data_IF_641186965899
#
_entry.id   IF_641186965899
#
_cell.length_a   1.000
_cell.length_b   1.000
_cell.length_c   1.000
_cell.angle_alpha   90.00
_cell.angle_beta   90.00
_cell.angle_gamma   90.00
#
_symmetry.space_group_name_H-M   'P 1'
#
loop_
_entity.id
_entity.type
_entity.pdbx_description
1 polymer ?
#
# COMPACT_ATOMS: atom_id res chain seq x y z
N UNK A 1 1.10 12.18 -28.58
CA UNK A 1 0.32 11.46 -27.55
C UNK A 1 0.97 11.36 -26.33
N UNK A 2 1.03 11.62 -25.23
CA UNK A 2 1.68 11.41 -23.92
C UNK A 2 1.15 10.53 -23.37
N UNK A 3 2.18 9.36 -23.04
CA UNK A 3 1.88 8.46 -22.13
C UNK A 3 2.38 9.19 -20.55
N UNK A 4 1.79 8.96 -19.37
CA UNK A 4 2.46 8.80 -18.48
C UNK A 4 2.62 7.66 -17.59
N UNK A 5 3.75 7.10 -17.09
CA UNK A 5 3.42 5.61 -16.68
C UNK A 5 3.65 5.97 -15.51
N UNK A 6 2.93 5.91 -14.30
CA UNK A 6 3.48 5.41 -13.26
C UNK A 6 3.71 4.59 -13.18
N UNK A 7 4.58 4.47 -12.07
CA UNK A 7 5.74 3.68 -11.46
C UNK A 7 5.20 2.77 -10.00
N UNK A 8 3.72 2.83 -10.35
CA UNK A 8 3.22 2.79 -8.66
C UNK A 8 2.30 1.06 -8.34
N UNK A 9 2.18 0.39 -7.61
CA UNK A 9 1.40 -1.06 -7.50
C UNK A 9 0.23 -0.45 -6.70
N UNK A 10 -0.77 -0.74 -6.85
CA UNK A 10 -2.13 0.06 -7.19
C UNK A 10 -3.04 -0.97 -6.21
N UNK A 11 -3.45 -0.63 -5.33
CA UNK A 11 -4.70 -1.56 -4.60
C UNK A 11 -5.95 -0.97 -4.08
N UNK A 12 -6.85 -1.25 -5.06
CA UNK A 12 -7.67 -0.28 -5.23
C UNK A 12 -9.19 -0.99 -4.78
N UNK A 13 -10.39 -0.37 -3.98
CA UNK A 13 -11.61 -0.71 -4.15
C UNK A 13 -12.00 -2.15 -4.14
N UNK A 14 -11.14 -2.86 -2.84
CA UNK A 14 -11.34 -4.02 -2.70
C UNK A 14 -11.84 -3.92 -0.84
N UNK A 15 -12.87 -4.93 -1.00
CA UNK A 15 -13.80 -5.23 0.57
C UNK A 15 -13.98 -6.56 1.07
N UNK A 16 -13.18 -7.25 2.39
CA UNK A 16 -13.02 -8.32 2.90
C UNK A 16 -12.25 -9.39 2.40
N UNK A 17 -11.22 -9.33 2.00
CA UNK A 17 -10.02 -9.92 1.41
C UNK A 17 -8.80 -9.74 2.08
N UNK A 18 -7.83 -11.05 1.62
CA UNK A 18 -6.72 -10.87 2.57
C UNK A 18 -5.74 -10.58 0.72
N UNK A 19 -5.09 -10.11 0.72
CA UNK A 19 -4.18 -9.01 -0.43
C UNK A 19 -2.44 -9.22 -0.06
N UNK A 20 -1.87 -10.39 -1.18
CA UNK A 20 -1.14 -10.27 -0.76
C UNK A 20 0.31 -10.10 -2.12
N UNK A 21 1.46 -8.85 -1.90
CA UNK A 21 1.84 -8.72 -3.19
C UNK A 21 3.52 -9.08 -2.55
N UNK A 22 3.75 -9.60 -4.04
CA UNK A 22 5.06 -10.18 -3.87
C UNK A 22 6.29 -8.94 -4.25
N UNK A 23 7.50 -9.38 -3.60
CA UNK A 23 8.66 -8.23 -4.00
C UNK A 23 8.75 -8.17 -6.05
N UNK A 24 8.33 -9.02 -6.63
CA UNK A 24 8.62 -9.19 -7.78
C UNK A 24 7.66 -8.21 -8.57
N UNK A 25 6.50 -8.29 -8.06
CA UNK A 25 5.32 -7.13 -8.22
C UNK A 25 5.71 -6.07 -8.59
N UNK A 26 6.14 -5.46 -7.08
CA UNK A 26 7.26 -4.14 -6.77
C UNK A 26 7.85 -3.87 -7.73
N UNK A 27 8.76 -4.68 -8.43
CA UNK A 27 9.85 -4.60 -9.14
C UNK A 27 9.73 -3.41 -9.83
N UNK A 28 10.79 -2.73 -9.99
CA UNK A 28 10.52 -1.68 -11.40
C UNK A 28 9.62 -0.43 -10.51
N UNK A 29 8.78 -0.59 -9.36
CA UNK A 29 7.83 0.26 -9.13
C UNK A 29 8.65 1.31 -8.21
N UNK A 30 7.72 2.48 -7.63
CA UNK A 30 8.65 3.15 -6.91
C UNK A 30 7.24 3.67 -5.31
N UNK A 31 5.70 3.12 -5.86
CA UNK A 31 4.63 3.89 -5.00
C UNK A 31 4.27 2.51 -5.07
N UNK A 32 3.66 2.40 -3.26
CA UNK A 32 2.18 1.34 -3.60
C UNK A 32 1.18 2.86 -3.07
N UNK A 33 -0.03 2.06 -3.57
CA UNK A 33 -1.04 3.26 -3.15
C UNK A 33 -1.91 2.23 -2.68
N UNK A 34 -2.47 2.45 -1.85
CA UNK A 34 -3.73 1.55 -1.31
C UNK A 34 -5.08 2.80 -1.04
N UNK A 35 -6.08 2.40 -1.53
CA UNK A 35 -7.05 3.18 -1.69
C UNK A 35 -8.75 2.54 -1.41
N UNK A 36 -9.41 3.46 -0.89
CA UNK A 36 -10.84 2.30 -0.55
C UNK A 36 -11.03 1.26 -0.35
N UNK A 37 -9.95 0.69 0.63
CA UNK A 37 -10.42 -0.67 1.46
C UNK A 37 -11.27 -1.25 2.49
N UNK A 38 -11.53 -1.94 2.47
CA UNK A 38 -12.36 -2.21 3.90
C UNK A 38 -12.42 -3.61 4.04
N UNK A 39 -12.10 -4.20 5.51
CA UNK A 39 -12.04 -5.33 6.49
C UNK A 39 -10.83 -6.11 5.49
N UNK A 40 -9.89 -5.34 5.14
CA UNK A 40 -8.76 -6.01 4.53
C UNK A 40 -7.60 -6.24 5.08
N UNK A 41 -6.84 -7.62 4.49
CA UNK A 41 -5.35 -7.53 4.94
C UNK A 41 -4.56 -7.49 4.14
N UNK A 42 -3.56 -6.69 4.30
CA UNK A 42 -2.98 -6.46 3.01
C UNK A 42 -1.24 -6.14 3.82
N UNK A 43 -0.53 -7.46 2.92
CA UNK A 43 0.78 -7.73 3.15
C UNK A 43 1.65 -7.55 1.80
N UNK A 44 2.65 -6.91 2.48
CA UNK A 44 3.62 -6.41 1.53
C UNK A 44 5.57 -6.46 1.99
N UNK A 45 5.56 -7.41 2.35
CA UNK A 45 6.76 -8.04 2.64
C UNK A 45 8.29 -7.71 1.84
N UNK A 46 8.34 -6.25 1.46
CA UNK A 46 9.57 -6.04 0.82
C UNK A 46 9.33 -4.59 1.46
N UNK A 47 10.75 -3.65 0.80
CA UNK A 47 10.82 -2.51 0.96
C UNK A 47 10.33 -1.74 0.08
N UNK A 48 9.45 -0.78 0.72
CA UNK A 48 9.07 0.48 0.05
C UNK A 48 9.11 1.33 0.12
N UNK A 49 9.60 2.53 -1.18
CA UNK A 49 10.04 3.52 -1.25
C UNK A 49 8.85 4.58 -0.76
N UNK A 50 7.89 4.53 -1.50
CA UNK A 50 6.91 5.53 -0.92
C UNK A 50 6.02 5.04 -0.76
N UNK A 51 4.65 5.21 0.28
CA UNK A 51 3.64 4.06 0.38
C UNK A 51 1.80 5.24 0.75
N UNK A 52 1.22 5.71 0.04
CA UNK A 52 0.26 6.41 -0.13
C UNK A 52 -0.94 5.39 0.56
N UNK A 53 -1.49 5.82 1.40
CA UNK A 53 -2.60 5.23 1.76
C UNK A 53 -3.91 6.06 2.45
N UNK A 54 -5.05 5.83 1.53
CA UNK A 54 -6.09 6.28 1.79
C UNK A 54 -7.72 5.74 1.69
N UNK A 55 -8.27 6.41 2.98
CA UNK A 55 -9.81 5.72 3.42
C UNK A 55 -10.06 4.27 2.68
N UNK A 56 -9.46 4.22 4.10
CA UNK A 56 -9.29 2.38 4.68
C UNK A 56 -10.17 2.50 6.02
N UNK A 57 -10.52 1.37 6.20
CA UNK A 57 -11.56 1.15 6.72
C UNK A 57 -10.99 -0.86 7.33
N UNK A 58 -10.87 -0.44 8.87
CA UNK A 58 -10.89 -1.98 9.84
C UNK A 58 -10.22 -3.06 8.56
N UNK A 59 -8.65 -2.55 8.15
CA UNK A 59 -7.24 -3.03 7.82
C UNK A 59 -6.34 -2.66 8.51
N UNK A 60 -5.75 -4.23 7.64
CA UNK A 60 -4.68 -4.25 8.69
C UNK A 60 -3.30 -4.22 7.30
N UNK A 61 -2.52 -3.70 7.78
CA UNK A 61 -1.78 -3.61 6.76
C UNK A 61 0.26 -3.79 7.14
N UNK A 62 0.70 -4.78 6.35
CA UNK A 62 2.06 -5.12 7.27
C UNK A 62 2.87 -5.01 5.75
N UNK A 63 3.93 -4.00 5.95
CA UNK A 63 4.57 -3.32 4.80
C UNK A 63 6.12 -4.00 5.65
N UNK A 64 7.26 -4.09 5.00
CA UNK A 64 8.56 -3.95 5.22
C UNK A 64 8.88 -2.18 5.57
N UNK A 65 9.77 -2.55 4.95
CA UNK A 65 10.91 -1.02 5.71
C UNK A 65 9.78 0.00 4.41
N UNK A 66 10.14 1.28 5.10
CA UNK A 66 9.41 2.47 3.88
C UNK A 66 11.13 3.11 4.11
N UNK A 67 11.33 3.30 2.54
CA UNK A 67 12.39 4.31 2.66
C UNK A 67 12.19 6.04 2.56
N UNK A 68 11.05 5.89 2.08
CA UNK A 68 11.09 7.63 1.94
C UNK A 68 10.21 7.56 2.89
N UNK A 69 8.89 8.39 2.11
CA UNK A 69 7.51 9.00 2.41
C UNK A 69 6.30 8.26 2.67
N UNK A 70 5.90 8.49 3.75
CA UNK A 70 4.44 7.87 3.61
C UNK A 70 3.38 8.89 3.66
N UNK A 71 2.31 8.34 3.40
CA UNK A 71 1.34 9.51 3.27
C UNK A 71 0.41 8.51 3.64
N UNK A 72 -0.37 8.98 5.21
CA UNK A 72 -1.61 7.96 5.45
C UNK A 72 -2.88 8.81 5.71
N UNK A 73 -4.43 9.06 5.52
CA UNK A 73 -5.04 9.43 5.81
C UNK A 73 -6.58 8.90 5.40
N UNK A 74 -7.57 9.73 6.19
CA UNK A 74 -8.63 8.46 6.29
C UNK A 74 -8.22 7.36 6.76
N UNK A 75 -7.93 6.70 7.61
CA UNK A 75 -7.90 5.49 8.22
C UNK A 75 -8.65 5.53 9.69
N UNK A 76 -9.17 4.49 9.56
CA UNK A 76 -10.22 4.30 10.84
C UNK A 76 -10.24 2.61 10.80
N UNK A 77 -10.24 2.48 12.24
CA UNK A 77 -10.19 1.33 12.96
C UNK A 77 -8.86 0.32 12.26
N UNK A 78 -7.48 0.84 11.86
CA UNK A 78 -6.30 0.25 11.16
C UNK A 78 -5.77 -0.15 12.08
N UNK A 79 -4.35 -1.74 11.30
CA UNK A 79 -3.53 -1.67 11.81
C UNK A 79 -2.67 -1.30 11.02
N UNK A 80 -1.37 -0.57 10.82
CA UNK A 80 -0.16 -0.21 10.16
C UNK A 80 1.08 -1.21 10.84
N UNK A 81 1.46 -1.82 10.47
CA UNK A 81 2.96 -2.81 10.85
C UNK A 81 3.61 -2.26 9.86
N UNK A 82 4.77 -1.22 9.65
CA UNK A 82 5.60 -0.69 9.36
C UNK A 82 7.32 -0.07 9.64
N UNK A 83 8.13 -0.74 9.42
CA UNK A 83 8.90 0.07 9.47
C UNK A 83 9.62 1.01 8.92
N UNK A 84 10.27 1.88 9.23
CA UNK A 84 10.64 3.35 8.57
C UNK A 84 11.92 3.81 9.31
N UNK A 85 12.57 4.03 7.95
CA UNK A 85 13.87 4.72 8.83
C UNK A 85 13.82 6.18 8.48
#
# INVERSE_FOLDING_TARGET
MQNIVTNDLSIKDVIGTEIRKTEQEYAGKENVIIENLENCEVYLPFKIKSLYVKKITNCKIYAGCISGASFINQVIDCELHMCSH
#
